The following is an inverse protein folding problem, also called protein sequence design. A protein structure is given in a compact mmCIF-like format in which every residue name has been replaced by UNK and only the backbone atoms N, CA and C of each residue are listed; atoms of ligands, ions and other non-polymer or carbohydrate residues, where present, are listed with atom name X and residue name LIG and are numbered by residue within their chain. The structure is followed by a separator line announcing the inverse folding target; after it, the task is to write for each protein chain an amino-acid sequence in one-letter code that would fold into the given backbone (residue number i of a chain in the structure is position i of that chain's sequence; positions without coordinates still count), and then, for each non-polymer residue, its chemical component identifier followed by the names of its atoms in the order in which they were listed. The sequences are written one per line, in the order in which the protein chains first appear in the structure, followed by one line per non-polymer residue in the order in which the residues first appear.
data_IF_564507189516
#
_entry.id   IF_564507189516
#
_cell.length_a   1.000
_cell.length_b   1.000
_cell.length_c   1.000
_cell.angle_alpha   90.00
_cell.angle_beta   90.00
_cell.angle_gamma   90.00
#
_symmetry.space_group_name_H-M   'P 1'
#
loop_
_entity.id
_entity.type
_entity.pdbx_description
1 polymer ?
#
# COMPACT_ATOMS: atom_id res chain seq x y z
N UNK A 1 -0.24 -8.74 -11.86
CA UNK A 1 0.29 -9.84 -11.36
C UNK A 1 1.49 -9.88 -10.39
N UNK A 2 1.40 -10.20 -9.14
CA UNK A 2 2.82 -10.05 -8.33
C UNK A 2 4.16 -10.93 -9.44
N UNK A 3 5.54 -10.53 -8.92
CA UNK A 3 6.05 -10.91 -9.50
C UNK A 3 6.73 -12.17 -8.86
N UNK A 4 7.07 -12.77 -9.77
CA UNK A 4 7.89 -14.42 -9.14
C UNK A 4 8.91 -13.97 -7.85
N UNK A 5 9.40 -13.56 -8.10
CA UNK A 5 9.81 -13.34 -6.58
C UNK A 5 9.39 -12.88 -5.08
N UNK A 6 8.62 -11.84 -5.55
CA UNK A 6 7.47 -11.86 -4.68
C UNK A 6 6.71 -12.74 -4.01
N UNK A 7 6.04 -13.63 -5.28
CA UNK A 7 5.18 -15.03 -4.46
C UNK A 7 5.51 -15.95 -4.09
N UNK A 8 7.64 -15.97 -4.82
CA UNK A 8 8.08 -17.19 -3.95
C UNK A 8 8.68 -16.51 -2.47
N UNK A 9 9.09 -15.11 -2.16
CA UNK A 9 8.97 -15.11 -0.65
C UNK A 9 7.82 -14.92 -0.03
N UNK A 10 6.42 -14.95 -0.43
CA UNK A 10 5.57 -14.72 0.44
C UNK A 10 5.16 -16.55 0.65
N UNK A 11 5.41 -17.38 -0.34
CA UNK A 11 5.10 -18.77 -0.25
C UNK A 11 6.27 -19.22 0.63
N UNK A 12 7.21 -18.67 0.88
CA UNK A 12 8.53 -19.39 1.84
C UNK A 12 8.14 -18.74 3.26
N UNK A 13 7.46 -17.69 2.96
CA UNK A 13 7.83 -17.26 4.42
C UNK A 13 6.47 -17.01 5.25
N UNK A 14 5.40 -17.82 4.80
CA UNK A 14 4.05 -18.53 4.80
C UNK A 14 2.76 -17.71 5.30
N UNK A 15 2.79 -16.73 4.32
CA UNK A 15 2.32 -15.36 4.06
C UNK A 15 0.90 -15.85 2.80
N UNK A 16 1.73 -16.38 2.18
CA UNK A 16 0.46 -16.36 0.32
C UNK A 16 -0.35 -17.34 0.54
N UNK A 17 -1.98 -16.73 0.34
CA UNK A 17 -2.71 -18.01 0.93
C UNK A 17 -3.81 -17.88 -0.50
N UNK A 18 -3.80 -18.93 -0.57
CA UNK A 18 -4.47 -19.43 -2.30
C UNK A 18 -5.78 -19.43 -2.22
N UNK A 19 -6.75 -19.16 -0.91
CA UNK A 19 -7.89 -18.57 -1.25
C UNK A 19 -8.26 -17.51 -0.98
N UNK A 20 -8.77 -17.19 -1.95
CA UNK A 20 -9.23 -15.27 -1.66
C UNK A 20 -10.80 -15.22 -0.80
N UNK A 21 -10.65 -14.10 -0.01
CA UNK A 21 -11.79 -13.84 1.00
C UNK A 21 -12.28 -12.95 0.19
N UNK A 22 -13.91 -13.19 -0.27
CA UNK A 22 -15.11 -12.65 -0.56
C UNK A 22 -14.84 -10.84 -0.19
N UNK A 23 -15.06 -10.71 1.74
CA UNK A 23 -14.59 -9.92 1.97
C UNK A 23 -13.83 -8.98 1.43
N UNK A 24 -12.87 -9.22 0.96
CA UNK A 24 -11.53 -8.68 0.58
C UNK A 24 -11.61 -8.12 -0.60
N UNK A 25 -11.97 -9.10 -1.39
CA UNK A 25 -12.38 -8.43 -2.88
C UNK A 25 -13.47 -7.29 -3.15
N UNK A 26 -14.31 -7.19 -2.12
CA UNK A 26 -15.56 -5.93 -1.79
C UNK A 26 -14.47 -4.49 -1.27
N UNK A 27 -13.95 -4.93 -0.33
CA UNK A 27 -12.91 -3.65 0.07
C UNK A 27 -12.34 -3.19 -1.51
N UNK A 28 -11.74 -3.78 -2.29
CA UNK A 28 -10.86 -3.70 -3.02
C UNK A 28 -11.58 -3.00 -4.23
N UNK A 29 -13.23 -3.31 -4.40
CA UNK A 29 -13.95 -2.81 -5.49
C UNK A 29 -14.75 -1.35 -4.64
N UNK A 30 -14.69 -1.34 -3.44
CA UNK A 30 -14.87 -0.29 -2.62
C UNK A 30 -13.79 0.85 -2.94
N UNK A 31 -12.64 0.39 -2.94
CA UNK A 31 -11.87 1.43 -2.90
C UNK A 31 -11.46 1.62 -4.44
N UNK A 32 -12.03 0.89 -5.41
CA UNK A 32 -11.75 1.39 -6.86
C UNK A 32 -11.01 0.75 -7.66
N UNK A 33 -10.22 -0.58 -6.78
CA UNK A 33 -9.07 -0.90 -7.48
C UNK A 33 -9.61 -2.01 -8.35
N UNK A 34 -8.45 -2.29 -9.73
CA UNK A 34 -8.80 -3.10 -10.13
C UNK A 34 -8.28 -4.46 -9.61
N UNK A 35 -8.58 -5.21 -9.86
CA UNK A 35 -8.30 -6.61 -8.94
C UNK A 35 -7.28 -6.99 -9.86
N UNK A 36 -6.48 -7.06 -10.98
CA UNK A 36 -6.02 -7.77 -11.98
C UNK A 36 -4.37 -6.91 -11.28
N UNK A 37 -4.71 -5.61 -11.05
CA UNK A 37 -3.54 -5.16 -10.64
C UNK A 37 -2.08 -6.05 -9.07
N UNK A 38 -1.28 -5.62 -9.35
CA UNK A 38 0.05 -6.27 -8.13
C UNK A 38 -0.67 -5.74 -6.66
N UNK A 39 -0.76 -4.63 -6.78
CA UNK A 39 -1.71 -4.48 -5.61
C UNK A 39 -2.74 -5.12 -5.11
N UNK A 40 -3.56 -5.42 -5.80
CA UNK A 40 -5.31 -6.11 -5.53
C UNK A 40 -4.65 -7.78 -5.62
N UNK A 41 -3.55 -8.19 -5.90
CA UNK A 41 -2.89 -9.73 -6.00
C UNK A 41 -2.92 -10.28 -4.55
N UNK A 42 -1.93 -8.63 -4.20
CA UNK A 42 -0.80 -8.67 -3.00
C UNK A 42 -1.92 -8.68 -1.72
N UNK A 43 -2.99 -8.16 -1.79
CA UNK A 43 -3.82 -7.83 -0.57
C UNK A 43 -5.16 -8.62 -0.71
N UNK A 44 -5.33 -9.52 -1.47
CA UNK A 44 -6.29 -10.68 -1.85
C UNK A 44 -5.64 -12.01 -1.45
N UNK A 45 -4.84 -12.46 -1.64
CA UNK A 45 -3.97 -13.44 -1.92
C UNK A 45 -2.42 -13.56 -0.85
N UNK A 46 -2.48 -12.76 0.60
CA UNK A 46 -1.97 -12.79 1.62
C UNK A 46 -3.17 -12.85 3.08
N UNK A 47 -2.12 -13.33 3.98
CA UNK A 47 -3.36 -13.92 5.31
C UNK A 47 -2.55 -13.34 6.76
N UNK A 48 -1.41 -12.14 6.66
CA UNK A 48 -1.02 -10.95 7.83
C UNK A 48 -2.16 -10.11 7.79
N UNK A 49 -1.87 -9.22 9.14
CA UNK A 49 -2.30 -8.49 8.94
C UNK A 49 -1.68 -7.16 8.95
N UNK A 50 -0.30 -7.00 9.42
CA UNK A 50 0.73 -6.41 8.49
C UNK A 50 1.60 -7.24 8.07
N UNK A 51 2.80 -6.10 7.17
CA UNK A 51 3.59 -6.95 6.74
C UNK A 51 4.74 -6.39 7.40
N UNK A 52 6.22 -6.94 8.02
CA UNK A 52 7.14 -6.25 8.43
C UNK A 52 8.60 -5.76 7.13
N UNK A 53 8.84 -4.87 7.01
CA UNK A 53 9.61 -4.48 6.04
C UNK A 53 11.05 -4.31 6.62
N UNK A 54 12.06 -3.26 5.72
CA UNK A 54 13.16 -2.67 6.24
C UNK A 54 13.55 -1.60 7.25
N UNK A 55 12.04 -1.13 7.34
CA UNK A 55 12.19 0.21 8.24
C UNK A 55 10.60 0.12 8.73
N UNK A 56 9.48 -0.64 8.46
CA UNK A 56 8.58 0.16 8.92
C UNK A 56 8.03 -1.07 8.83
N UNK A 57 6.13 -1.32 9.10
CA UNK A 57 5.32 -2.07 9.01
C UNK A 57 4.26 -1.36 8.06
N UNK A 58 3.96 -1.73 6.87
CA UNK A 58 2.58 -1.63 6.27
C UNK A 58 1.80 -2.82 6.74
N UNK A 59 0.41 -2.26 6.22
CA UNK A 59 -0.77 -2.95 6.81
C UNK A 59 -1.24 -3.60 5.52
N UNK A 60 -2.47 -4.92 5.95
CA UNK A 60 -3.12 -5.41 5.04
C UNK A 60 -4.19 -4.41 4.79
N UNK A 61 -4.58 -3.96 3.87
CA UNK A 61 -5.35 -2.98 3.71
C UNK A 61 -6.99 -3.55 3.76
N UNK A 62 -6.91 -4.78 3.35
CA UNK A 62 -8.29 -5.09 3.13
C UNK A 62 -9.10 -5.83 4.78
N UNK A 63 -7.75 -6.27 5.87
CA UNK A 63 -7.63 -6.33 7.22
C UNK A 63 -8.35 -5.32 7.92
N UNK A 64 -7.44 -4.19 7.33
CA UNK A 64 -7.74 -2.79 8.21
C UNK A 64 -9.01 -2.10 7.90
N UNK A 65 -9.66 -2.64 6.69
CA UNK A 65 -10.64 -1.52 6.29
C UNK A 65 -11.67 -2.14 6.56
N UNK A 66 -11.58 -3.60 7.16
CA UNK A 66 -12.92 -5.00 7.62
C UNK A 66 -12.87 -4.44 9.26
N UNK A 67 -11.60 -4.49 9.73
CA UNK A 67 -11.57 -4.59 11.02
C UNK A 67 -11.19 -3.23 11.92
N UNK A 68 -11.17 -1.60 11.33
CA UNK A 68 -10.47 -0.54 11.72
C UNK A 68 -10.73 0.67 11.02
N UNK A 69 -11.04 1.91 11.02
CA UNK A 69 -11.85 2.93 10.81
C UNK A 69 -11.03 3.33 9.82
N UNK A 70 -10.14 2.41 9.27
CA UNK A 70 -9.03 2.74 7.57
C UNK A 70 -9.71 3.28 6.94
N UNK A 71 -10.98 3.43 6.31
CA UNK A 71 -11.72 4.28 5.57
C UNK A 71 -12.02 5.87 5.97
N UNK A 72 -12.12 6.18 7.35
CA UNK A 72 -12.08 7.04 7.88
C UNK A 72 -10.22 7.66 7.76
N UNK A 73 -9.46 7.08 8.48
CA UNK A 73 -8.25 7.17 8.17
C UNK A 73 -7.78 7.88 6.43
N UNK A 74 -8.08 7.40 5.75
CA UNK A 74 -7.96 8.01 4.29
C UNK A 74 -8.14 9.25 3.86
N UNK A 75 -10.09 9.43 4.53
CA UNK A 75 -10.46 10.43 4.47
C UNK A 75 -8.85 11.86 5.37
N UNK A 76 -8.75 11.24 6.43
CA UNK A 76 -8.19 12.73 7.33
C UNK A 76 -6.83 12.45 6.87
N UNK A 77 -5.93 11.97 6.53
CA UNK A 77 -4.81 11.76 5.94
C UNK A 77 -4.84 12.62 4.70
N UNK A 78 -5.69 12.62 3.40
CA UNK A 78 -5.96 13.21 1.98
C UNK A 78 -6.27 14.39 3.06
N UNK A 79 -7.07 15.09 3.73
CA UNK A 79 -7.30 16.41 4.36
C UNK A 79 -5.95 16.81 4.84
N UNK A 80 -5.78 17.07 5.91
CA UNK A 80 -4.25 16.77 6.62
C UNK A 80 -3.05 16.92 5.83
N UNK A 81 -2.86 16.37 4.83
CA UNK A 81 -1.96 16.54 4.08
C UNK A 81 -1.89 16.90 2.71
N UNK A 82 -3.43 17.36 2.53
CA UNK A 82 -3.43 17.53 1.29
C UNK A 82 -3.43 16.62 -0.35
N UNK A 83 -3.41 15.79 0.11
CA UNK A 83 -3.07 15.11 -0.96
C UNK A 83 -4.57 14.89 -1.87
N UNK A 84 -4.43 14.52 -3.34
CA UNK A 84 -5.03 13.91 -4.47
C UNK A 84 -5.89 12.63 -3.75
N UNK A 85 -7.33 12.45 -4.50
CA UNK A 85 -7.59 11.43 -4.00
C UNK A 85 -7.51 10.24 -4.45
N UNK A 86 -6.63 9.96 -5.55
CA UNK A 86 -5.78 8.77 -6.14
C UNK A 86 -4.98 8.40 -5.06
N UNK A 87 -4.48 8.64 -3.84
CA UNK A 87 -3.67 8.22 -3.12
C UNK A 87 -4.22 7.63 -1.60
N UNK A 88 -3.99 6.49 -1.46
CA UNK A 88 -4.62 5.63 -0.02
C UNK A 88 -3.04 5.11 0.42
N UNK A 89 -3.05 5.39 2.19
CA UNK A 89 -2.24 5.35 3.02
C UNK A 89 -1.84 3.92 3.03
N UNK A 90 -1.02 3.63 2.87
CA UNK A 90 -0.02 1.89 3.25
C UNK A 90 -0.02 1.52 4.85
N UNK A 91 0.12 2.82 5.78
CA UNK A 91 0.91 2.57 7.09
C UNK A 91 -0.31 3.81 8.17
N UNK A 92 0.26 3.76 9.24
CA UNK A 92 -0.44 4.92 10.00
C UNK A 92 0.03 6.28 9.95
N UNK A 93 0.92 6.24 9.16
CA UNK A 93 1.91 7.54 9.15
C UNK A 93 2.37 7.64 10.61
N UNK A 94 3.14 6.76 11.27
CA UNK A 94 3.92 7.15 12.47
C UNK A 94 5.03 7.41 12.32
N UNK A 95 5.70 8.63 12.99
CA UNK A 95 7.30 9.19 12.88
C UNK A 95 6.90 10.13 11.95
N UNK A 96 5.78 10.39 11.78
CA UNK A 96 5.27 11.79 10.85
C UNK A 96 6.17 11.56 9.63
N UNK A 97 5.98 10.12 9.13
CA UNK A 97 5.57 9.53 7.46
C UNK A 97 5.64 8.58 7.39
N UNK A 98 5.42 7.78 6.18
CA UNK A 98 5.03 6.75 5.52
C UNK A 98 5.06 6.59 4.10
N UNK A 99 4.37 5.71 3.78
CA UNK A 99 3.86 5.21 2.02
C UNK A 99 2.83 5.42 1.64
N UNK A 100 2.21 5.96 0.64
CA UNK A 100 1.00 6.27 0.09
C UNK A 100 1.00 5.05 -1.67
N UNK A 101 -0.03 4.69 -2.08
CA UNK A 101 -0.25 3.88 -3.30
C UNK A 101 -1.11 4.85 -4.01
N UNK A 102 -0.84 5.30 -5.41
CA UNK A 102 -1.74 5.85 -6.51
C UNK A 102 -2.58 4.73 -7.40
N UNK A 103 -3.44 4.73 -7.08
CA UNK A 103 -4.49 3.78 -7.45
C UNK A 103 -4.93 3.86 -8.68
N UNK A 104 -4.43 5.27 -9.34
CA UNK A 104 -4.74 6.02 -10.81
C UNK A 104 -3.32 5.52 -11.31
N UNK A 105 -2.44 5.45 -11.05
CA UNK A 105 -0.81 4.83 -12.06
C UNK A 105 -0.59 3.84 -11.46
N UNK A 106 -0.82 3.20 -10.14
CA UNK A 106 -0.31 1.67 -9.62
C UNK A 106 1.64 2.48 -8.76
N UNK A 107 1.84 3.55 -8.68
CA UNK A 107 3.13 3.93 -8.29
C UNK A 107 2.99 4.15 -6.38
N UNK A 108 3.93 3.95 -6.13
CA UNK A 108 4.05 4.08 -4.73
C UNK A 108 4.96 5.35 -4.01
N UNK A 109 4.91 6.10 -3.70
CA UNK A 109 5.53 7.77 -2.75
C UNK A 109 5.66 7.39 -1.17
N UNK A 110 6.75 7.58 -0.98
CA UNK A 110 7.27 7.99 0.51
C UNK A 110 6.87 9.39 0.65
N UNK A 111 6.18 9.66 1.69
CA UNK A 111 6.03 10.95 2.28
C UNK A 111 6.36 10.97 3.50
N UNK A 112 7.07 12.34 3.98
CA UNK A 112 7.30 12.65 5.50
C UNK A 112 7.11 13.98 5.94
N UNK A 113 6.62 14.93 7.14
CA UNK A 113 6.17 15.81 6.88
C UNK A 113 7.53 16.99 6.85
N UNK A 114 6.89 18.27 6.61
CA UNK A 114 8.42 19.09 6.08
C UNK A 114 8.87 19.20 4.89
N UNK A 115 10.00 19.24 4.61
CA UNK A 115 10.50 19.53 2.96
C UNK A 115 9.84 18.61 2.51
N UNK A 116 10.16 17.08 2.10
CA UNK A 116 9.52 16.26 1.07
C UNK A 116 7.83 16.45 1.19
N UNK A 117 7.37 16.82 1.87
CA UNK A 117 5.89 16.86 1.51
C UNK A 117 5.72 18.56 1.05
N UNK A 118 6.52 19.70 1.14
CA UNK A 118 6.47 20.53 0.87
C UNK A 118 7.20 20.33 -0.72
N UNK A 119 7.64 19.82 -0.77
CA UNK A 119 8.40 19.37 -2.48
C UNK A 119 6.96 18.82 -3.09
N UNK A 120 6.44 17.77 -3.22
CA UNK A 120 5.52 16.71 -3.58
C UNK A 120 4.43 17.85 -3.64
N UNK A 121 3.98 18.89 -3.05
CA UNK A 121 3.07 20.14 -3.65
C UNK A 121 3.19 21.14 -4.33
N UNK A 122 4.63 21.26 -4.63
CA UNK A 122 5.26 22.07 -5.78
C UNK A 122 5.55 21.07 -7.09
N UNK A 123 5.70 19.86 -7.00
CA UNK A 123 5.39 18.99 -8.29
C UNK A 123 7.28 18.64 -7.61
N UNK A 124 7.62 18.89 -7.02
CA UNK A 124 9.30 18.64 -6.69
C UNK A 124 9.67 17.22 -6.87
N UNK A 125 8.53 16.66 -5.89
CA UNK A 125 9.06 15.29 -5.58
C UNK A 125 8.10 14.16 -6.06
N UNK A 126 9.19 13.32 -6.76
CA UNK A 126 8.23 12.02 -7.52
C UNK A 126 8.08 10.75 -6.96
N UNK A 127 7.45 10.05 -6.87
CA UNK A 127 7.61 8.52 -6.94
C UNK A 127 8.54 8.09 -6.51
N UNK A 128 9.00 7.29 -6.00
CA UNK A 128 10.33 6.40 -5.52
C UNK A 128 9.66 4.79 -6.46
N UNK A 129 8.62 4.94 -6.49
CA UNK A 129 8.56 3.21 -6.88
C UNK A 129 7.87 3.46 -8.10
N UNK A 130 8.08 2.92 -9.36
CA UNK A 130 7.20 2.73 -10.36
C UNK A 130 5.72 2.56 -10.67
N UNK A 131 5.82 1.09 -10.02
CA UNK A 131 4.71 0.16 -9.20
C UNK A 131 5.25 -0.45 -8.06
N UNK A 132 3.53 -1.19 -7.95
CA UNK A 132 3.80 -1.66 -5.99
C UNK A 132 4.72 -3.21 -6.35
N UNK A 133 5.11 -3.57 -7.07
CA UNK A 133 5.53 -4.92 -7.48
C UNK A 133 7.09 -4.22 -6.84
N UNK A 134 7.85 -3.34 -7.45
CA UNK A 134 9.03 -2.80 -7.34
C UNK A 134 9.08 -2.53 -5.92
N UNK A 135 7.83 -1.63 -5.46
CA UNK A 135 7.67 -1.19 -4.10
C UNK A 135 8.41 -2.47 -2.98
N UNK A 136 7.56 -3.68 -3.19
CA UNK A 136 7.21 -4.56 -2.29
C UNK A 136 8.63 -5.33 -2.19
N UNK A 137 9.26 -5.45 -3.49
CA UNK A 137 10.62 -5.93 -3.55
C UNK A 137 11.68 -5.43 -2.67
N UNK A 138 11.62 -4.17 -2.99
CA UNK A 138 12.24 -3.19 -1.97
C UNK A 138 11.71 -3.37 -0.68
N UNK A 139 11.01 -3.33 -0.39
CA UNK A 139 10.07 -3.45 0.78
C UNK A 139 10.46 -4.76 1.96
N UNK A 140 10.97 -5.97 1.25
CA UNK A 140 11.14 -7.02 1.68
C UNK A 140 12.52 -7.49 1.40
N UNK A 141 13.16 -6.39 1.21
CA UNK A 141 14.77 -6.66 0.34
C UNK A 141 14.79 -7.45 -0.33
N UNK A 142 14.25 -7.82 -1.28
CA UNK A 142 14.16 -9.30 -2.31
C UNK A 142 15.22 -8.25 -3.58
N UNK A 143 15.56 -7.21 -3.64
CA UNK A 143 15.91 -6.54 -4.72
C UNK A 143 17.66 -6.42 -4.78
#
# INVERSE_FOLDING_TARGET
MLSEKLKEYLVETGLYDTTEDANYRKVMSELGINFETPFARFHLYTNAVTFSGRYSDIYNICWFAINSSYFNQIGNMRSILSLPNEYIPLDSFEGEGGFFYNKLTGEVLELSLGQPLADFHKGNLKPQWSDFNTFLEWFFDLS
#
